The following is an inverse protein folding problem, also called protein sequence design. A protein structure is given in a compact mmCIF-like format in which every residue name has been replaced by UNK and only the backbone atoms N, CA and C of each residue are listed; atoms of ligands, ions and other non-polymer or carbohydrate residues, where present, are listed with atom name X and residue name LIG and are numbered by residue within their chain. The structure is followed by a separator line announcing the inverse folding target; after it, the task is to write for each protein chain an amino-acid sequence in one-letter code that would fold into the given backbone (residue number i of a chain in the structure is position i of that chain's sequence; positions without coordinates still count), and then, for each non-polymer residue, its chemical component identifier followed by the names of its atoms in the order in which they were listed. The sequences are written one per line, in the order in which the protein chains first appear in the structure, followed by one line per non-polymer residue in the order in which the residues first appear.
data_IF_243044176605
#
_entry.id   IF_243044176605
#
_cell.length_a   1.000
_cell.length_b   1.000
_cell.length_c   1.000
_cell.angle_alpha   90.00
_cell.angle_beta   90.00
_cell.angle_gamma   90.00
#
_symmetry.space_group_name_H-M   'P 1'
#
loop_
_entity.id
_entity.type
_entity.pdbx_description
1 polymer ?
#
# COMPACT_ATOMS: atom_id res chain seq x y z
N UNK A 1 -18.50 6.41 2.75
CA UNK A 1 -18.43 6.97 0.93
C UNK A 1 -17.07 8.00 1.62
N UNK A 2 -17.34 8.86 2.63
CA UNK A 2 -16.07 9.95 2.88
C UNK A 2 -14.67 9.24 2.76
N UNK A 3 -14.60 8.13 3.59
CA UNK A 3 -13.21 7.39 4.04
C UNK A 3 -12.53 7.14 2.49
N UNK A 4 -13.34 6.36 1.50
CA UNK A 4 -13.79 5.93 0.00
C UNK A 4 -12.66 6.91 -0.72
N UNK A 5 -13.66 7.97 -0.51
CA UNK A 5 -13.18 9.51 -1.54
C UNK A 5 -11.82 9.92 -0.98
N UNK A 6 -11.68 9.98 0.50
CA UNK A 6 -10.07 10.17 1.18
C UNK A 6 -9.04 9.38 0.49
N UNK A 7 -9.06 7.81 0.07
CA UNK A 7 -8.27 7.21 -0.16
C UNK A 7 -7.94 7.47 -1.05
N UNK A 8 -9.14 7.67 -2.28
CA UNK A 8 -9.25 7.85 -3.41
C UNK A 8 -8.04 9.00 -3.91
N UNK A 9 -8.12 10.12 -2.81
CA UNK A 9 -7.82 11.28 -3.19
C UNK A 9 -6.00 11.48 -2.64
N UNK A 10 -5.61 10.40 -1.91
CA UNK A 10 -4.35 9.85 -1.70
C UNK A 10 -3.49 9.15 -3.06
N UNK A 11 -4.67 8.47 -3.37
CA UNK A 11 -4.47 7.74 -4.95
C UNK A 11 -3.80 8.86 -6.57
N UNK A 12 -4.34 10.04 -6.15
CA UNK A 12 -5.18 11.47 -7.15
C UNK A 12 -3.92 12.24 -6.77
N UNK A 13 -3.29 12.10 -5.63
CA UNK A 13 -2.19 13.11 -5.00
C UNK A 13 -0.82 12.13 -5.74
N UNK A 14 -0.42 10.64 -5.41
CA UNK A 14 0.62 10.67 -5.99
C UNK A 14 0.45 10.46 -7.77
N UNK A 15 -0.47 10.43 -8.37
CA UNK A 15 -0.49 10.25 -9.71
C UNK A 15 -0.04 11.54 -10.13
N UNK A 16 -1.12 12.65 -9.59
CA UNK A 16 -0.50 14.29 -10.03
C UNK A 16 1.16 14.38 -9.45
N UNK A 17 1.95 14.27 -8.95
CA UNK A 17 3.22 14.16 -8.10
C UNK A 17 3.70 13.44 -9.71
N UNK A 18 3.31 11.73 -9.94
CA UNK A 18 3.84 11.16 -11.03
C UNK A 18 3.86 11.99 -12.14
N UNK A 19 3.31 12.86 -12.30
CA UNK A 19 2.64 13.56 -14.00
C UNK A 19 3.40 14.80 -13.42
N UNK A 20 4.07 15.41 -12.92
CA UNK A 20 4.67 16.67 -12.50
C UNK A 20 6.16 16.06 -12.57
N UNK A 21 6.48 15.39 -12.14
CA UNK A 21 8.30 14.74 -12.05
C UNK A 21 8.47 14.66 -13.83
N UNK A 22 7.06 14.18 -14.07
CA UNK A 22 7.37 13.67 -16.02
C UNK A 22 7.46 14.31 -16.96
N UNK A 23 6.99 15.82 -16.11
CA UNK A 23 6.36 16.82 -17.25
C UNK A 23 6.79 17.08 -18.58
N UNK A 24 8.54 17.10 -18.42
CA UNK A 24 9.32 17.13 -19.69
C UNK A 24 9.15 16.04 -20.40
N UNK A 25 9.00 15.24 -20.14
CA UNK A 25 8.38 14.13 -21.16
C UNK A 25 7.18 13.96 -21.85
N UNK A 26 6.43 14.75 -21.07
CA UNK A 26 5.12 14.61 -21.56
C UNK A 26 4.80 15.69 -22.38
N UNK A 27 6.06 16.39 -22.22
CA UNK A 27 5.66 17.82 -23.18
C UNK A 27 6.60 17.49 -24.81
N UNK A 28 7.37 17.07 -24.61
CA UNK A 28 7.91 16.77 -25.75
C UNK A 28 7.41 15.13 -26.47
N UNK A 29 6.66 14.89 -25.76
CA UNK A 29 6.08 13.20 -26.69
C UNK A 29 4.70 13.89 -27.29
N UNK A 30 4.64 13.13 -28.53
CA UNK A 30 3.27 13.59 -29.33
C UNK A 30 2.41 12.71 -28.95
N UNK A 31 2.39 11.13 -28.29
CA UNK A 31 1.59 9.88 -27.68
C UNK A 31 1.84 10.39 -26.31
N UNK A 32 0.76 9.62 -25.70
CA UNK A 32 1.27 9.32 -24.26
C UNK A 32 2.16 8.31 -23.76
N UNK A 33 3.38 8.69 -23.07
CA UNK A 33 3.80 7.25 -23.12
C UNK A 33 3.47 6.46 -21.95
N UNK A 34 3.51 4.97 -22.60
CA UNK A 34 2.96 3.64 -21.68
C UNK A 34 2.95 3.89 -20.49
N UNK A 35 4.08 4.20 -19.99
CA UNK A 35 4.67 4.23 -18.31
C UNK A 35 3.54 5.52 -17.99
N UNK A 36 3.25 6.21 -18.05
CA UNK A 36 1.93 7.81 -17.88
C UNK A 36 0.70 7.10 -18.74
N UNK A 37 0.32 6.37 -19.38
CA UNK A 37 -0.93 6.16 -19.90
C UNK A 37 -1.68 6.16 -18.54
N UNK A 38 -1.66 5.33 -18.07
CA UNK A 38 -2.57 4.80 -16.52
C UNK A 38 -2.97 6.22 -15.77
N UNK A 39 -2.03 6.62 -16.04
CA UNK A 39 -1.44 8.06 -14.63
C UNK A 39 -2.68 8.69 -15.48
N UNK A 40 -2.11 9.50 -16.53
CA UNK A 40 -2.76 10.59 -17.39
C UNK A 40 -4.48 10.04 -17.84
N UNK A 41 -4.96 8.67 -18.01
CA UNK A 41 -6.46 8.23 -18.21
C UNK A 41 -6.87 8.53 -16.57
N UNK A 42 -6.38 8.11 -15.38
CA UNK A 42 -6.85 7.71 -14.22
C UNK A 42 -7.23 9.75 -14.37
N UNK A 43 -6.72 10.41 -14.69
CA UNK A 43 -6.38 12.10 -14.31
C UNK A 43 -7.68 12.37 -14.76
N UNK A 44 -8.23 12.16 -16.20
CA UNK A 44 -8.76 12.82 -16.93
C UNK A 44 -10.46 12.38 -16.31
N UNK A 45 -10.36 10.61 -16.39
CA UNK A 45 -11.42 9.89 -15.78
C UNK A 45 -11.95 10.85 -14.52
N UNK A 46 -10.68 10.82 -13.46
CA UNK A 46 -11.27 11.39 -12.23
C UNK A 46 -11.70 12.67 -11.96
N UNK A 47 -11.58 13.95 -12.95
CA UNK A 47 -11.67 15.29 -12.92
C UNK A 47 -13.60 15.15 -13.23
N UNK A 48 -13.97 14.55 -14.25
CA UNK A 48 -15.41 14.15 -13.45
C UNK A 48 -16.21 13.49 -12.13
N UNK A 49 -15.48 13.10 -11.83
CA UNK A 49 -16.14 11.86 -10.66
C UNK A 49 -15.42 12.59 -9.60
N UNK A 50 -15.31 13.94 -9.13
CA UNK A 50 -14.10 14.24 -8.07
C UNK A 50 -14.97 15.79 -7.99
N UNK A 51 -14.69 16.10 -6.91
CA UNK A 51 -14.86 17.81 -6.25
C UNK A 51 -14.08 18.82 -6.30
N UNK A 52 -12.91 18.89 -7.25
CA UNK A 52 -11.56 19.62 -7.67
C UNK A 52 -12.33 19.96 -9.17
N UNK A 53 -12.18 21.69 -9.14
CA UNK A 53 -12.37 22.67 -9.98
C UNK A 53 -11.26 22.58 -11.25
N UNK A 54 -10.11 22.66 -10.64
CA UNK A 54 -8.62 22.73 -10.80
C UNK A 54 -7.82 21.32 -11.64
N UNK A 55 -8.80 19.92 -11.20
CA UNK A 55 -8.50 18.94 -12.27
C UNK A 55 -9.28 18.94 -13.39
N UNK A 56 -10.82 19.64 -13.54
CA UNK A 56 -11.22 19.86 -14.54
C UNK A 56 -10.45 20.81 -16.07
N UNK A 57 -9.61 21.84 -15.18
CA UNK A 57 -8.52 22.23 -16.09
C UNK A 57 -7.62 21.50 -16.79
N UNK A 58 -6.98 20.60 -15.94
CA UNK A 58 -6.08 19.86 -16.50
C UNK A 58 -6.23 18.51 -17.15
N UNK A 59 -7.62 18.30 -16.86
CA UNK A 59 -8.36 17.67 -17.84
C UNK A 59 -8.42 17.75 -19.66
N UNK A 60 -8.73 19.11 -19.07
CA UNK A 60 -8.95 20.35 -20.75
C UNK A 60 -7.37 19.97 -21.06
N UNK A 61 -6.18 20.62 -20.56
CA UNK A 61 -5.14 20.23 -20.72
C UNK A 61 -4.58 19.22 -21.56
N UNK A 62 -4.83 18.31 -20.88
CA UNK A 62 -4.55 16.64 -21.59
C UNK A 62 -5.19 16.03 -22.64
N UNK A 63 -6.14 16.68 -22.94
CA UNK A 63 -7.14 16.57 -23.90
C UNK A 63 -6.58 17.40 -25.37
N UNK A 64 -6.61 18.18 -24.92
CA UNK A 64 -5.23 19.10 -25.88
C UNK A 64 -4.21 18.52 -26.30
N UNK A 65 -3.47 17.98 -25.75
CA UNK A 65 -2.42 17.81 -25.74
C UNK A 65 -2.25 16.09 -26.86
N UNK A 66 -2.94 15.40 -25.89
CA UNK A 66 -3.21 13.62 -26.33
C UNK A 66 -4.39 13.66 -27.59
N UNK A 67 -5.10 14.77 -28.04
CA UNK A 67 -5.90 14.31 -28.90
C UNK A 67 -7.71 13.99 -27.96
N UNK A 68 -8.89 14.06 -28.61
CA UNK A 68 -10.04 13.99 -28.00
C UNK A 68 -10.30 12.50 -28.21
N UNK A 69 -9.56 11.64 -28.78
CA UNK A 69 -10.00 10.23 -29.11
C UNK A 69 -9.89 9.59 -27.78
N UNK A 70 -8.36 10.11 -27.24
CA UNK A 70 -7.55 9.75 -25.87
C UNK A 70 -8.95 10.44 -24.45
N UNK A 71 -9.12 11.24 -24.61
CA UNK A 71 -9.93 11.59 -23.69
C UNK A 71 -10.48 11.15 -23.94
N UNK A 72 -11.45 11.09 -24.41
CA UNK A 72 -13.12 10.14 -24.41
C UNK A 72 -12.73 8.45 -23.95
N UNK A 73 -11.49 7.72 -24.81
CA UNK A 73 -10.87 6.69 -24.44
C UNK A 73 -10.86 6.96 -22.88
N UNK A 74 -10.19 7.92 -22.01
CA UNK A 74 -10.66 7.67 -20.34
C UNK A 74 -11.58 7.96 -20.12
N UNK A 75 -12.29 8.69 -20.40
CA UNK A 75 -13.36 9.11 -19.85
C UNK A 75 -14.36 7.44 -19.71
N UNK A 76 -14.72 7.58 -20.76
CA UNK A 76 -15.15 5.57 -20.75
C UNK A 76 -14.78 4.77 -19.93
N UNK A 77 -13.33 4.72 -19.68
CA UNK A 77 -12.30 3.64 -19.17
C UNK A 77 -12.12 2.61 -20.38
N UNK A 78 -12.16 3.09 -21.56
CA UNK A 78 -11.92 1.80 -22.39
C UNK A 78 -10.63 1.08 -22.19
N UNK A 79 -10.55 -0.02 -22.42
CA UNK A 79 -9.65 -1.07 -22.23
C UNK A 79 -8.97 -0.60 -20.57
N UNK A 80 -9.71 -0.52 -19.76
CA UNK A 80 -9.34 -0.48 -18.28
C UNK A 80 -8.03 0.37 -18.09
N UNK A 81 -7.83 1.46 -18.70
CA UNK A 81 -6.72 2.50 -19.11
C UNK A 81 -6.51 3.83 -17.48
N UNK A 82 -7.71 3.19 -16.54
CA UNK A 82 -7.92 4.05 -15.68
C UNK A 82 -7.73 2.83 -14.26
N UNK A 83 -6.76 3.09 -13.55
CA UNK A 83 -5.97 3.10 -12.11
C UNK A 83 -7.55 2.45 -11.69
N UNK A 84 -7.50 0.83 -11.37
CA UNK A 84 -8.67 0.30 -10.98
C UNK A 84 -8.71 0.64 -9.60
N UNK A 85 -7.63 0.44 -8.26
CA UNK A 85 -8.10 1.19 -6.95
C UNK A 85 -8.63 2.46 -7.22
N UNK A 86 -8.38 3.46 -7.71
CA UNK A 86 -9.40 4.93 -8.15
C UNK A 86 -10.41 4.67 -8.33
N UNK A 87 -10.62 3.91 -9.45
CA UNK A 87 -11.76 3.73 -10.28
C UNK A 87 -13.04 2.81 -9.08
N UNK A 88 -12.55 1.87 -8.39
CA UNK A 88 -13.26 1.54 -7.60
C UNK A 88 -14.08 2.68 -6.20
N UNK A 89 -13.02 3.12 -5.59
CA UNK A 89 -13.07 3.80 -4.73
C UNK A 89 -14.14 5.20 -4.94
N UNK A 90 -13.73 5.64 -6.31
CA UNK A 90 -14.74 6.60 -6.60
C UNK A 90 -16.42 6.26 -7.15
N UNK A 91 -16.06 5.14 -8.15
CA UNK A 91 -17.06 4.53 -8.76
C UNK A 91 -18.32 4.45 -7.80
N UNK A 92 -19.61 4.76 -7.89
CA UNK A 92 -21.00 4.79 -6.87
C UNK A 92 -21.30 3.23 -6.71
N UNK A 93 -21.13 2.71 -5.52
CA UNK A 93 -21.58 1.08 -5.38
C UNK A 93 -22.11 1.09 -4.11
N UNK A 94 -23.50 0.51 -3.59
CA UNK A 94 -23.79 0.23 -1.97
C UNK A 94 -22.70 -0.23 -1.23
N UNK A 95 -22.26 0.16 -0.11
CA UNK A 95 -21.82 -0.49 0.89
C UNK A 95 -22.40 -2.30 1.08
N UNK A 96 -21.40 -2.95 1.43
CA UNK A 96 -22.04 -4.51 1.48
C UNK A 96 -22.63 -4.37 3.34
N UNK A 97 -23.38 -4.90 3.68
CA UNK A 97 -24.05 -4.96 5.01
C UNK A 97 -23.04 -5.50 6.29
N UNK A 98 -22.11 -6.23 5.72
CA UNK A 98 -21.09 -6.87 6.29
C UNK A 98 -19.91 -5.68 6.66
N UNK A 99 -19.73 -4.61 5.94
CA UNK A 99 -19.06 -3.51 6.27
C UNK A 99 -19.67 -2.45 7.01
N UNK A 100 -20.86 -2.39 6.74
CA UNK A 100 -21.65 -1.11 7.47
C UNK A 100 -21.42 -1.74 9.26
N UNK A 101 -22.05 -3.26 9.03
CA UNK A 101 -22.28 -3.39 10.57
C UNK A 101 -21.02 -3.06 11.14
N UNK A 102 -19.46 -3.58 10.70
CA UNK A 102 -18.15 -3.37 10.73
C UNK A 102 -18.11 -2.36 11.52
N UNK A 103 -18.49 -1.10 10.53
CA UNK A 103 -17.80 0.17 11.25
C UNK A 103 -18.92 0.58 12.14
N UNK A 104 -19.96 0.06 12.23
CA UNK A 104 -20.57 -0.13 13.27
C UNK A 104 -20.87 -0.13 14.60
N UNK A 105 -19.94 -1.53 14.40
CA UNK A 105 -19.21 -2.34 15.67
C UNK A 105 -18.27 -1.09 16.46
N UNK A 106 -17.61 -0.84 15.62
CA UNK A 106 -16.03 -0.16 16.26
C UNK A 106 -16.33 1.67 16.49
N UNK A 107 -17.80 2.09 15.75
CA UNK A 107 -18.42 3.16 16.54
C UNK A 107 -18.62 3.02 17.85
N UNK A 108 -19.67 2.03 18.02
CA UNK A 108 -19.98 1.82 19.20
C UNK A 108 -18.96 1.02 20.13
N UNK A 109 -17.80 0.82 19.86
CA UNK A 109 -16.74 0.59 21.24
C UNK A 109 -16.20 1.62 21.57
N UNK A 110 -15.58 2.89 20.20
CA UNK A 110 -15.22 3.91 20.18
C UNK A 110 -15.85 4.73 21.61
N UNK A 111 -17.31 4.92 21.11
CA UNK A 111 -18.02 5.96 22.00
C UNK A 111 -18.86 5.23 23.05
N UNK A 112 -18.76 4.00 24.02
CA UNK A 112 -19.19 3.09 24.74
C UNK A 112 -20.82 2.75 24.57
N UNK A 113 -21.57 2.91 23.74
CA UNK A 113 -22.68 2.76 23.54
C UNK A 113 -23.07 1.23 23.11
N UNK A 114 -23.92 0.40 23.70
CA UNK A 114 -24.06 -0.84 23.48
C UNK A 114 -25.10 -1.15 22.23
N UNK A 115 -24.14 -1.72 21.39
CA UNK A 115 -24.86 -2.37 20.08
C UNK A 115 -24.63 -3.86 19.66
N UNK A 116 -25.95 -4.61 19.32
CA UNK A 116 -25.96 -5.79 19.61
C UNK A 116 -26.32 -6.43 17.59
N UNK A 117 -25.26 -6.94 17.20
CA UNK A 117 -25.18 -7.57 15.82
C UNK A 117 -26.55 -8.28 15.65
N UNK A 118 -27.32 -8.08 14.43
CA UNK A 118 -28.30 -9.13 14.08
C UNK A 118 -27.27 -10.82 13.90
N UNK A 119 -28.20 -11.77 14.87
CA UNK A 119 -27.09 -13.15 14.96
C UNK A 119 -26.85 -13.61 13.37
N UNK A 120 -27.67 -13.34 11.84
CA UNK A 120 -27.61 -13.40 11.00
C UNK A 120 -25.91 -13.49 10.53
N UNK A 121 -25.16 -12.57 10.64
CA UNK A 121 -23.83 -11.70 10.64
C UNK A 121 -22.46 -12.87 11.21
N UNK A 122 -22.73 -13.74 12.10
CA UNK A 122 -21.76 -13.81 12.91
C UNK A 122 -20.83 -14.76 12.37
N UNK A 123 -22.01 -15.60 11.97
CA UNK A 123 -21.57 -16.60 10.55
C UNK A 123 -20.84 -16.32 8.99
N UNK A 124 -21.26 -14.79 8.91
CA UNK A 124 -20.43 -14.21 7.90
C UNK A 124 -19.05 -13.65 8.05
N UNK A 125 -19.00 -13.24 9.37
CA UNK A 125 -17.40 -12.36 9.48
C UNK A 125 -16.05 -13.15 9.60
N UNK A 126 -16.33 -14.49 8.83
CA UNK A 126 -15.17 -15.10 8.31
C UNK A 126 -15.30 -15.36 7.25
N UNK A 127 -15.07 -14.99 6.47
CA UNK A 127 -14.49 -15.27 4.85
C UNK A 127 -14.30 -13.71 3.73
N UNK A 128 -13.17 -13.88 3.07
CA UNK A 128 -13.02 -13.14 1.59
C UNK A 128 -13.02 -11.72 1.49
N UNK A 129 -12.16 -11.21 2.58
CA UNK A 129 -11.84 -9.24 1.76
C UNK A 129 -10.64 -9.04 2.64
N UNK A 130 -9.87 -10.01 3.98
CA UNK A 130 -8.34 -9.62 4.07
C UNK A 130 -7.71 -10.65 3.98
N UNK A 131 -7.58 -11.19 2.94
CA UNK A 131 -6.47 -12.23 2.31
C UNK A 131 -5.17 -11.43 2.14
N UNK A 132 -4.00 -11.01 2.50
CA UNK A 132 -2.97 -10.67 2.26
C UNK A 132 -2.82 -11.55 1.23
N UNK A 133 -2.59 -10.80 0.22
CA UNK A 133 -1.87 -11.68 -1.17
C UNK A 133 -1.03 -12.76 -0.90
N UNK A 134 -1.54 -13.78 -1.36
CA UNK A 134 -0.94 -15.21 -1.33
C UNK A 134 0.69 -15.08 -2.01
N UNK A 135 1.49 -14.75 -1.25
CA UNK A 135 3.14 -14.87 -1.50
C UNK A 135 3.39 -15.64 -2.86
N UNK A 136 3.65 -15.23 -4.30
CA UNK A 136 3.74 -16.23 -5.41
C UNK A 136 4.76 -17.42 -4.91
N UNK A 137 4.07 -18.19 -4.52
CA UNK A 137 4.97 -19.90 -4.09
C UNK A 137 5.34 -20.08 -6.19
N UNK A 138 6.84 -19.99 -5.89
CA UNK A 138 7.53 -20.25 -7.00
C UNK A 138 7.83 -21.47 -8.27
N UNK A 139 6.19 -22.21 -8.17
CA UNK A 139 6.59 -23.65 -8.63
C UNK A 139 5.34 -23.69 -9.71
N UNK A 140 5.81 -22.67 -10.88
CA UNK A 140 5.17 -23.43 -12.10
C UNK A 140 5.84 -22.59 -13.44
N UNK A 141 7.27 -22.79 -13.51
CA UNK A 141 7.68 -22.53 -14.74
C UNK A 141 7.43 -23.75 -15.58
N UNK A 142 6.15 -23.82 -16.68
CA UNK A 142 6.67 -24.91 -17.68
C UNK A 142 7.63 -25.03 -18.09
N UNK A 143 8.38 -26.27 -18.09
CA UNK A 143 10.00 -26.36 -18.65
C UNK A 143 9.72 -25.61 -20.41
N UNK A 144 10.19 -24.91 -21.10
CA UNK A 144 9.98 -24.51 -22.35
C UNK A 144 11.28 -25.46 -23.02
N UNK A 145 10.81 -26.18 -24.24
CA UNK A 145 11.80 -27.45 -24.38
C UNK A 145 13.05 -26.15 -25.69
N UNK A 146 14.26 -26.50 -24.72
CA UNK A 146 15.55 -25.80 -25.46
C UNK A 146 16.60 -25.97 -24.61
N UNK A 147 16.79 -26.29 -23.54
CA UNK A 147 17.54 -26.12 -22.49
C UNK A 147 17.85 -27.41 -21.97
N UNK A 148 19.06 -28.45 -22.86
CA UNK A 148 19.08 -29.33 -22.71
C UNK A 148 20.10 -29.85 -20.92
N UNK A 149 19.12 -29.80 -20.10
CA UNK A 149 19.50 -30.09 -18.81
C UNK A 149 18.54 -31.12 -18.13
N UNK A 150 17.60 -31.68 -19.14
CA UNK A 150 16.73 -32.33 -19.19
C UNK A 150 17.30 -33.99 -18.28
N UNK A 151 18.63 -34.20 -18.29
CA UNK A 151 19.06 -35.54 -18.14
C UNK A 151 19.94 -35.53 -16.61
N UNK A 152 19.83 -34.63 -16.46
CA UNK A 152 20.19 -34.27 -14.64
C UNK A 152 19.17 -34.44 -13.17
N UNK A 153 17.86 -34.10 -14.12
CA UNK A 153 16.53 -34.84 -13.65
C UNK A 153 16.34 -35.94 -13.62
N UNK A 154 16.60 -36.55 -14.21
CA UNK A 154 15.86 -38.03 -14.44
C UNK A 154 16.48 -38.48 -13.65
N UNK A 155 18.12 -38.36 -13.35
CA UNK A 155 18.66 -39.42 -12.35
C UNK A 155 18.55 -38.90 -10.74
N UNK A 156 18.01 -37.87 -11.23
CA UNK A 156 17.56 -37.90 -9.42
C UNK A 156 16.54 -38.58 -9.08
N UNK A 157 15.39 -38.75 -9.48
CA UNK A 157 13.92 -39.06 -9.33
C UNK A 157 14.47 -40.50 -8.87
N UNK A 158 15.01 -41.49 -9.07
CA UNK A 158 15.16 -43.06 -8.95
C UNK A 158 15.83 -43.11 -7.34
N UNK A 159 15.76 -42.00 -6.29
CA UNK A 159 16.01 -42.33 -4.92
C UNK A 159 14.77 -42.56 -4.10
N UNK A 160 14.40 -43.78 -3.44
CA UNK A 160 13.22 -43.49 -2.66
C UNK A 160 13.00 -42.77 -1.77
N UNK A 161 12.27 -41.69 -1.08
CA UNK A 161 12.00 -40.71 -0.39
C UNK A 161 12.24 -41.68 1.03
N UNK A 162 12.54 -41.49 1.92
CA UNK A 162 11.99 -42.12 3.73
C UNK A 162 10.76 -41.19 3.81
N UNK A 163 10.05 -42.12 4.46
CA UNK A 163 8.75 -42.23 5.28
C UNK A 163 8.93 -40.69 6.23
N UNK A 164 8.04 -40.24 6.19
CA UNK A 164 7.53 -38.93 6.78
C UNK A 164 7.23 -39.32 8.69
N UNK A 165 8.10 -38.58 9.32
CA UNK A 165 8.66 -38.97 10.74
C UNK A 165 7.30 -38.28 11.19
N UNK A 166 6.20 -39.46 11.64
CA UNK A 166 5.20 -39.27 12.93
C UNK A 166 6.02 -39.22 14.06
N UNK A 167 5.92 -37.86 14.98
CA UNK A 167 6.67 -37.56 15.93
C UNK A 167 5.67 -37.78 16.91
N UNK A 168 6.35 -39.26 17.37
CA UNK A 168 5.59 -39.87 18.45
C UNK A 168 6.90 -38.23 19.76
N UNK A 169 6.00 -38.48 20.58
CA UNK A 169 6.15 -37.29 22.11
C UNK A 169 7.30 -38.02 22.46
N UNK A 170 8.77 -37.86 22.33
CA UNK A 170 9.79 -38.58 22.88
C UNK A 170 9.99 -37.81 24.23
N UNK A 171 9.37 -38.40 25.51
CA UNK A 171 9.73 -37.90 26.68
C UNK A 171 11.52 -37.44 27.01
N UNK A 172 11.53 -36.43 27.77
CA UNK A 172 12.99 -36.14 27.60
C UNK A 172 13.91 -37.12 28.55
N UNK A 173 15.26 -37.53 28.66
CA UNK A 173 15.79 -38.62 29.53
C UNK A 173 16.09 -37.51 31.02
N UNK A 174 16.12 -37.89 31.92
CA UNK A 174 16.42 -37.77 33.45
C UNK A 174 17.57 -36.39 33.45
N UNK A 175 18.40 -36.81 32.67
CA UNK A 175 19.94 -36.53 32.79
C UNK A 175 19.22 -34.81 31.86
N UNK A 176 18.69 -34.15 30.89
CA UNK A 176 18.30 -33.47 30.22
C UNK A 176 17.53 -32.88 31.00
N UNK A 177 16.55 -33.08 31.91
CA UNK A 177 15.85 -32.67 32.48
C UNK A 177 16.59 -31.47 33.86
N UNK A 178 17.58 -32.09 34.40
CA UNK A 178 18.68 -31.84 35.27
C UNK A 178 19.05 -30.79 34.72
N UNK A 179 20.05 -30.81 33.53
CA UNK A 179 20.75 -29.35 32.95
C UNK A 179 19.58 -28.16 32.88
N UNK A 180 18.41 -28.62 32.16
CA UNK A 180 17.60 -27.39 32.22
C UNK A 180 17.09 -26.52 33.88
N UNK A 181 17.16 -27.69 34.70
CA UNK A 181 16.58 -26.93 36.24
C UNK A 181 18.28 -26.66 36.67
N UNK A 182 19.24 -26.51 36.14
CA UNK A 182 20.39 -26.25 36.84
C UNK A 182 20.51 -25.25 36.19
N UNK A 183 20.59 -24.93 35.42
CA UNK A 183 20.34 -23.54 34.42
C UNK A 183 19.57 -22.42 34.96
N UNK A 184 17.92 -22.93 35.01
CA UNK A 184 17.40 -21.84 35.49
C UNK A 184 17.41 -21.67 36.70
N UNK A 185 17.84 -22.48 37.83
CA UNK A 185 18.12 -21.80 39.42
C UNK A 185 19.35 -20.49 39.56
N UNK A 186 20.07 -19.92 38.66
CA UNK A 186 20.95 -19.16 38.88
C UNK A 186 20.63 -17.97 38.73
N UNK A 187 19.53 -17.70 37.89
CA UNK A 187 18.70 -16.52 37.29
C UNK A 187 18.13 -16.08 38.13
N UNK A 188 17.93 -16.45 39.71
CA UNK A 188 17.22 -15.72 41.04
C UNK A 188 17.77 -15.64 42.08
N UNK A 189 18.23 -14.47 41.83
CA UNK A 189 19.13 -13.65 43.29
C UNK A 189 20.05 -12.65 42.62
N UNK A 190 19.33 -11.29 42.44
CA UNK A 190 21.03 -10.34 42.47
C UNK A 190 20.13 -8.75 41.69
N UNK A 191 20.03 -7.78 42.40
CA UNK A 191 19.76 -6.69 42.20
C UNK A 191 20.56 -5.35 41.96
N UNK A 192 20.17 -4.71 40.97
CA UNK A 192 20.67 -3.14 40.85
C UNK A 192 21.64 -2.64 40.68
N UNK A 193 21.59 -2.20 39.52
CA UNK A 193 22.07 -0.92 39.06
C UNK A 193 24.04 -1.12 38.79
N UNK A 194 24.31 -0.76 37.17
CA UNK A 194 24.83 0.82 36.69
C UNK A 194 25.27 0.33 35.01
N UNK A 195 25.70 1.77 34.53
CA UNK A 195 26.25 2.01 33.33
C UNK A 195 25.69 1.64 32.19
N UNK A 196 25.56 2.40 31.36
CA UNK A 196 25.20 2.21 29.71
C UNK A 196 26.60 3.18 29.10
N UNK A 197 27.54 2.85 28.43
CA UNK A 197 27.90 3.30 27.42
C UNK A 197 28.19 2.83 25.89
N UNK A 198 27.91 3.88 25.12
CA UNK A 198 27.05 4.11 24.31
C UNK A 198 27.21 3.78 22.54
N UNK A 199 26.09 3.81 21.83
CA UNK A 199 26.35 3.73 20.44
C UNK A 199 26.79 4.99 19.88
N UNK A 200 27.43 4.13 18.73
CA UNK A 200 28.09 4.66 17.31
C UNK A 200 26.62 5.68 15.88
N UNK A 201 27.36 6.76 15.69
CA UNK A 201 26.66 8.18 15.31
C UNK A 201 25.95 8.12 13.70
N UNK A 202 24.86 8.95 14.48
CA UNK A 202 23.62 9.23 13.36
C UNK A 202 24.32 10.59 12.56
N UNK A 203 24.89 10.83 11.48
CA UNK A 203 24.52 11.91 10.61
C UNK A 203 23.57 12.76 11.08
N UNK A 204 23.82 13.99 11.13
CA UNK A 204 23.11 15.18 10.58
C UNK A 204 22.93 16.32 10.05
N UNK A 205 21.81 16.27 9.21
CA UNK A 205 22.01 17.71 8.17
C UNK A 205 22.49 19.00 8.96
N UNK A 206 23.51 19.72 9.19
CA UNK A 206 23.41 21.21 9.70
C UNK A 206 22.44 21.88 8.65
N UNK A 207 22.08 22.77 9.69
CA UNK A 207 20.99 24.41 8.84
C UNK A 207 21.18 25.25 10.20
N UNK A 208 21.97 26.35 9.76
CA UNK A 208 22.40 27.01 10.70
C UNK A 208 21.79 28.37 10.02
N UNK A 209 20.78 29.29 11.28
CA UNK A 209 20.23 30.22 11.03
C UNK A 209 21.19 31.36 11.04
N UNK A 210 20.75 32.36 10.19
CA UNK A 210 21.72 33.77 9.85
C UNK A 210 20.25 34.36 10.01
N UNK A 211 20.92 35.16 11.21
CA UNK A 211 20.15 36.04 11.30
C UNK A 211 20.30 37.69 11.10
N UNK A 212 19.42 38.14 10.08
CA UNK A 212 19.85 39.27 8.92
C UNK A 212 18.55 39.83 9.66
N UNK A 213 18.77 41.38 9.83
CA UNK A 213 17.83 42.19 10.14
C UNK A 213 16.85 42.70 9.19
N UNK A 214 15.30 42.65 9.71
CA UNK A 214 14.17 43.13 7.85
C UNK A 214 14.84 44.40 7.20
N UNK A 215 14.31 44.18 6.33
CA UNK A 215 14.12 45.55 5.26
C UNK A 215 12.80 46.26 5.87
N UNK A 216 12.99 47.47 6.24
CA UNK A 216 11.56 48.13 6.82
C UNK A 216 11.17 48.61 4.91
N UNK A 217 9.84 48.41 4.50
CA UNK A 217 9.08 48.71 3.57
C UNK A 217 8.04 50.31 3.95
N UNK A 218 8.63 51.10 3.22
CA UNK A 218 7.93 52.62 3.45
C UNK A 218 6.16 52.78 3.37
N UNK A 219 5.32 52.77 3.75
CA UNK A 219 4.01 52.63 3.66
C UNK A 219 3.87 54.15 2.58
N UNK A 220 3.53 53.78 0.99
CA UNK A 220 3.43 55.02 -0.07
C UNK A 220 2.61 54.33 -0.99
N UNK A 221 1.32 54.55 -1.10
CA UNK A 221 0.63 54.31 -2.32
C UNK A 221 -1.41 53.96 -1.88
N UNK A 222 -1.75 55.15 -1.28
CA UNK A 222 -2.99 55.45 -0.91
C UNK A 222 -3.13 56.01 -2.66
N UNK A 223 -4.27 55.46 -3.86
CA UNK A 223 -5.05 55.67 -5.23
C UNK A 223 -5.81 54.44 -5.29
N UNK A 224 -7.49 54.55 -4.33
CA UNK A 224 -8.15 55.26 -5.60
C UNK A 224 -8.68 54.78 -6.43
N UNK A 225 -9.48 53.77 -6.56
CA UNK A 225 -10.29 53.56 -7.89
C UNK A 225 -11.54 52.59 -6.74
#
# INVERSE_FOLDING_TARGET
RDDFVIEAYEILELLCELMHERIRLITNCKECPADLKETVCSLIWAAGNCEISELQEVKKHLIRKFGPEFGKEAEENTNFCVNARLFNKLSYKPASRMLVNGYMIEIAKVYKVAWDLPVELEGELVDDEFQPFSTPSGYSINMAPGSGLTAAYSQASARPSPPPATQAARALSPEEQEEYDQFHKHQAKGTGAVSVPPSSPAIQPVYSPVAGPPPRFDSKGASSF
#
